data_IF_314122936655
#
_entry.id   IF_314122936655
#
_cell.length_a   1.000
_cell.length_b   1.000
_cell.length_c   1.000
_cell.angle_alpha   90.00
_cell.angle_beta   90.00
_cell.angle_gamma   90.00
#
_symmetry.space_group_name_H-M   'P 1'
#
loop_
_entity.id
_entity.type
_entity.pdbx_description
1 polymer ?
#
# COMPACT_ATOMS: atom_id res chain seq x y z
N UNK A 1 32.42 -6.52 -10.41
CA UNK A 1 31.28 -6.74 -10.64
C UNK A 1 30.71 -7.01 -8.96
N UNK A 2 30.27 -5.60 -9.03
CA UNK A 2 29.31 -4.76 -7.63
C UNK A 2 28.18 -6.01 -7.26
N UNK A 3 28.51 -6.82 -7.09
CA UNK A 3 27.28 -8.44 -6.37
C UNK A 3 26.42 -7.08 -5.04
N UNK A 4 26.75 -6.70 -4.31
CA UNK A 4 25.80 -6.11 -3.12
C UNK A 4 25.06 -5.34 -3.77
N UNK A 5 25.29 -4.53 -5.09
CA UNK A 5 24.25 -3.40 -5.54
C UNK A 5 22.44 -4.08 -6.01
N UNK A 6 22.71 -5.46 -6.59
CA UNK A 6 21.98 -6.15 -7.10
C UNK A 6 20.72 -6.84 -6.39
N UNK A 7 21.55 -7.04 -5.22
CA UNK A 7 21.41 -8.04 -3.99
C UNK A 7 20.34 -7.03 -3.20
N UNK A 8 20.95 -5.71 -2.73
CA UNK A 8 19.84 -5.07 -1.66
C UNK A 8 18.23 -4.50 -3.33
N UNK A 9 18.64 -4.31 -4.36
CA UNK A 9 18.03 -3.92 -5.31
C UNK A 9 16.92 -5.30 -5.24
N UNK A 10 17.08 -6.19 -5.41
CA UNK A 10 16.55 -7.24 -5.48
C UNK A 10 15.23 -7.36 -4.46
N UNK A 11 15.72 -7.50 -2.85
CA UNK A 11 14.94 -7.17 -1.87
C UNK A 11 14.47 -6.06 -1.58
N UNK A 12 14.61 -4.63 -2.07
CA UNK A 12 13.50 -3.31 -1.83
C UNK A 12 12.51 -4.36 -2.61
N UNK A 13 12.43 -4.46 -4.09
CA UNK A 13 11.40 -5.05 -4.77
C UNK A 13 10.61 -6.07 -4.54
N UNK A 14 10.91 -6.66 -3.90
CA UNK A 14 10.25 -7.81 -2.98
C UNK A 14 9.36 -7.28 -1.78
N UNK A 15 10.15 -6.17 -0.80
CA UNK A 15 9.49 -5.27 0.11
C UNK A 15 8.32 -4.01 -0.50
N UNK A 16 8.69 -3.95 -1.92
CA UNK A 16 7.90 -2.99 -1.74
C UNK A 16 6.43 -3.71 -2.48
N UNK A 17 6.59 -4.52 -3.14
CA UNK A 17 5.17 -5.52 -4.17
C UNK A 17 4.85 -6.10 -2.61
N UNK A 18 4.91 -6.26 -1.26
CA UNK A 18 4.57 -6.73 -0.07
C UNK A 18 3.60 -5.31 0.36
N UNK A 19 3.98 -4.46 0.37
CA UNK A 19 3.49 -3.50 1.32
C UNK A 19 2.25 -2.84 0.23
N UNK A 20 2.66 -2.82 -1.05
CA UNK A 20 1.43 -2.45 -2.06
C UNK A 20 -0.04 -3.29 -2.08
N UNK A 21 0.88 -4.45 -1.68
CA UNK A 21 -0.21 -5.63 -1.40
C UNK A 21 -0.95 -5.35 0.04
N UNK A 22 -0.49 -5.08 1.19
CA UNK A 22 -0.67 -4.74 2.02
C UNK A 22 -1.73 -3.61 2.27
N UNK A 23 -1.51 -2.50 1.48
CA UNK A 23 -2.05 -1.22 1.15
C UNK A 23 -3.51 -1.23 0.72
N UNK A 24 -3.35 -2.24 -0.22
CA UNK A 24 -4.48 -2.54 -1.12
C UNK A 24 -5.18 -3.47 -0.29
N UNK A 25 -5.32 -4.30 0.34
CA UNK A 25 -6.08 -4.82 1.40
C UNK A 25 -6.29 -4.21 2.51
N UNK A 26 -5.92 -3.51 2.94
CA UNK A 26 -6.05 -2.64 4.29
C UNK A 26 -7.28 -1.44 3.63
N UNK A 27 -7.48 -0.64 2.54
CA UNK A 27 -8.44 0.02 1.57
C UNK A 27 -9.63 -0.84 1.56
N UNK A 28 -9.56 -1.91 0.94
CA UNK A 28 -10.26 -2.86 1.05
C UNK A 28 -11.52 -3.30 2.00
N UNK A 29 -10.74 -3.65 3.15
CA UNK A 29 -11.13 -3.87 4.27
C UNK A 29 -12.00 -2.58 4.78
N UNK A 30 -11.50 -1.77 4.82
CA UNK A 30 -11.84 -0.07 5.17
C UNK A 30 -13.08 0.32 4.37
N UNK A 31 -13.47 0.09 3.26
CA UNK A 31 -14.36 0.26 2.65
C UNK A 31 -15.65 -0.83 2.74
N UNK A 32 -15.17 -2.02 2.75
CA UNK A 32 -16.15 -3.10 3.55
C UNK A 32 -16.81 -2.51 4.72
N UNK A 33 -16.05 -2.22 5.75
CA UNK A 33 -16.34 -1.93 7.32
C UNK A 33 -16.89 -0.90 7.60
N UNK A 34 -16.59 0.22 6.32
CA UNK A 34 -17.30 1.89 6.73
C UNK A 34 -16.51 2.23 7.49
N UNK A 35 -14.86 2.06 8.00
CA UNK A 35 -14.07 2.48 8.78
C UNK A 35 -12.85 3.09 7.63
N UNK A 36 -12.09 4.04 8.52
CA UNK A 36 -10.74 4.66 7.76
C UNK A 36 -9.56 4.07 7.85
N UNK A 37 -9.17 4.47 6.74
CA UNK A 37 -7.59 3.83 6.46
C UNK A 37 -6.76 4.72 7.22
N UNK A 38 -5.72 4.46 8.33
CA UNK A 38 -4.71 5.49 9.20
C UNK A 38 -3.40 4.80 8.25
N UNK A 39 -3.20 6.13 8.25
CA UNK A 39 -1.18 5.75 7.80
C UNK A 39 -0.96 7.74 7.68
N UNK A 40 0.34 7.54 7.33
CA UNK A 40 1.68 8.90 7.58
C UNK A 40 1.59 9.55 6.28
N UNK A 41 1.34 10.55 6.38
CA UNK A 41 1.86 11.39 4.76
C UNK A 41 2.18 12.87 5.47
N UNK A 42 3.61 12.70 4.96
CA UNK A 42 4.57 14.45 5.29
C UNK A 42 4.59 14.60 6.65
N UNK A 43 4.79 13.25 7.28
CA UNK A 43 5.30 13.33 9.32
C UNK A 43 3.50 13.58 10.03
N UNK A 44 2.52 13.80 9.02
CA UNK A 44 1.14 13.39 9.48
C UNK A 44 0.21 12.76 9.78
N UNK A 45 -0.44 12.07 10.35
CA UNK A 45 -1.58 10.93 10.46
C UNK A 45 -2.81 11.34 10.12
N UNK A 46 -2.62 10.57 8.53
CA UNK A 46 -4.16 10.88 8.08
C UNK A 46 -4.84 9.77 7.92
N UNK A 47 -6.49 10.05 8.16
CA UNK A 47 -7.21 8.97 8.35
C UNK A 47 -8.26 9.61 6.95
N UNK A 48 -8.50 8.51 5.97
CA UNK A 48 -9.13 8.41 5.06
C UNK A 48 -10.53 7.32 4.55
N UNK A 49 -11.46 7.91 4.76
CA UNK A 49 -12.37 7.14 4.34
C UNK A 49 -12.47 6.78 2.66
N UNK A 50 -12.32 5.40 2.06
CA UNK A 50 -12.26 5.08 0.88
C UNK A 50 -13.47 4.36 0.75
N UNK A 51 -14.14 5.28 -0.93
CA UNK A 51 -15.46 4.34 -1.64
C UNK A 51 -15.22 3.30 -1.75
N UNK A 52 -16.63 2.29 -1.80
CA UNK A 52 -16.39 1.43 -2.60
C UNK A 52 -16.04 1.59 -4.33
N UNK A 53 -15.77 2.63 -4.90
CA UNK A 53 -15.35 2.82 -6.05
C UNK A 53 -14.09 3.32 -6.17
N UNK A 54 -13.47 3.63 -5.37
CA UNK A 54 -12.16 4.10 -5.46
C UNK A 54 -11.29 2.44 -4.81
N UNK A 55 -12.14 2.11 -4.41
CA UNK A 55 -11.05 0.55 -3.53
C UNK A 55 -12.19 -0.81 -5.17
N UNK A 56 -12.47 -0.62 -5.65
CA UNK A 56 -12.53 -1.13 -6.93
C UNK A 56 -11.56 -0.81 -7.71
N UNK A 57 -11.26 0.44 -8.40
CA UNK A 57 -10.07 0.64 -9.45
C UNK A 57 -8.49 0.63 -9.10
N UNK A 58 -8.44 0.52 -7.26
CA UNK A 58 -7.27 -0.10 -7.23
C UNK A 58 -6.67 -1.24 -7.87
N UNK A 59 -7.79 -2.49 -8.38
CA UNK A 59 -7.83 -3.33 -9.13
C UNK A 59 -7.78 -4.46 -10.04
N UNK A 60 -7.63 -3.00 -10.56
CA UNK A 60 -7.37 -2.64 -12.34
C UNK A 60 -5.47 -1.84 -12.86
N UNK A 61 -5.40 -1.42 -12.38
CA UNK A 61 -3.68 -1.06 -11.86
C UNK A 61 -3.02 -2.21 -11.64
#
# INVERSE_FOLDING_TARGET
>A
MNVDNDERAFKLKDIEAALRRAAARARRIAAETGTPVVYVRDGKIVEEYVSEAEARDLKKR
#
